data_IF_309129062018
#
_entry.id   IF_309129062018
#
_cell.length_a   1.000
_cell.length_b   1.000
_cell.length_c   1.000
_cell.angle_alpha   90.00
_cell.angle_beta   90.00
_cell.angle_gamma   90.00
#
_symmetry.space_group_name_H-M   'P 1'
#
loop_
_entity.id
_entity.type
_entity.pdbx_description
1 polymer ?
#
# COMPACT_ATOMS: atom_id res chain seq x y z
N UNK A 1 1.94 17.69 21.37
CA UNK A 1 0.53 16.89 19.84
C UNK A 1 2.03 16.39 19.64
N UNK A 2 1.68 15.23 18.81
CA UNK A 2 2.25 14.66 17.75
C UNK A 2 1.85 15.73 16.25
N UNK A 3 2.59 16.39 15.58
CA UNK A 3 2.32 16.63 14.53
C UNK A 3 2.61 15.84 13.11
N UNK A 4 1.74 15.10 13.01
CA UNK A 4 1.83 14.26 11.44
C UNK A 4 1.19 14.54 10.52
N UNK A 5 1.37 15.17 9.29
CA UNK A 5 0.83 14.98 8.03
C UNK A 5 0.58 13.86 7.50
N UNK A 6 0.93 12.50 7.74
CA UNK A 6 0.28 11.66 7.11
C UNK A 6 -0.13 10.68 8.40
N UNK A 7 -1.57 9.97 8.72
CA UNK A 7 -1.81 8.51 9.33
C UNK A 7 -2.34 7.43 8.32
N UNK A 8 -1.45 6.85 8.38
CA UNK A 8 -1.89 5.35 8.11
C UNK A 8 -2.37 4.14 8.44
N UNK A 9 -3.37 3.57 8.61
CA UNK A 9 -3.72 2.57 9.35
C UNK A 9 -3.70 1.23 8.02
N UNK A 10 -2.92 -0.10 8.40
CA UNK A 10 -2.45 -1.19 7.57
C UNK A 10 -2.11 -2.35 8.23
N UNK A 11 -2.04 -3.81 7.48
CA UNK A 11 -1.04 -4.65 7.98
C UNK A 11 0.27 -4.94 8.19
N UNK A 12 0.81 -4.64 8.99
CA UNK A 12 2.02 -4.75 9.53
C UNK A 12 2.87 -6.73 8.93
N UNK A 13 3.65 -6.55 7.95
CA UNK A 13 3.99 -7.91 7.06
C UNK A 13 5.51 -7.87 7.21
N UNK A 14 6.19 -8.77 7.19
CA UNK A 14 7.43 -9.08 6.79
C UNK A 14 7.26 -9.77 5.63
N UNK A 15 8.32 -9.46 4.27
CA UNK A 15 7.87 -9.56 3.36
C UNK A 15 9.33 -10.62 3.45
N UNK A 16 9.30 -11.70 1.87
CA UNK A 16 10.23 -12.61 2.17
C UNK A 16 10.23 -13.18 0.29
N UNK A 17 11.16 -12.72 -0.17
CA UNK A 17 11.58 -12.48 -1.79
C UNK A 17 11.68 -13.74 -1.77
N UNK A 18 11.03 -14.29 -3.16
CA UNK A 18 11.77 -15.91 -4.19
C UNK A 18 11.85 -14.85 -5.59
N UNK A 19 12.77 -15.39 -6.50
CA UNK A 19 12.11 -15.32 -8.06
C UNK A 19 11.83 -17.34 -8.27
N UNK A 20 10.42 -17.31 -8.94
CA UNK A 20 9.83 -18.19 -9.44
C UNK A 20 9.40 -18.73 -10.64
N UNK A 21 9.36 -19.78 -11.54
CA UNK A 21 8.57 -19.76 -12.68
C UNK A 21 7.48 -19.73 -12.65
N UNK A 22 6.24 -19.53 -13.81
CA UNK A 22 4.85 -19.74 -13.99
C UNK A 22 4.50 -21.33 -13.84
N UNK A 23 5.33 -22.09 -13.90
CA UNK A 23 5.12 -23.86 -13.58
C UNK A 23 5.24 -23.93 -12.15
N UNK A 24 6.03 -23.25 -11.42
CA UNK A 24 5.97 -23.79 -9.80
C UNK A 24 4.79 -22.88 -9.55
N UNK A 25 3.91 -21.67 -9.54
CA UNK A 25 2.60 -21.14 -9.26
C UNK A 25 1.65 -21.99 -9.87
N UNK A 26 2.07 -22.34 -10.44
CA UNK A 26 0.83 -23.79 -11.05
C UNK A 26 0.97 -24.80 -10.15
N UNK A 27 2.19 -25.45 -9.93
CA UNK A 27 2.64 -26.56 -9.39
C UNK A 27 2.31 -26.60 -7.44
N UNK A 28 2.10 -24.66 -7.30
CA UNK A 28 1.42 -24.39 -5.92
C UNK A 28 -0.06 -24.09 -6.02
N UNK A 29 -0.64 -24.00 -6.84
CA UNK A 29 -2.03 -23.64 -7.06
C UNK A 29 -2.28 -22.47 -6.55
N UNK A 30 -1.21 -21.24 -6.86
CA UNK A 30 -0.95 -20.11 -7.05
C UNK A 30 -1.19 -19.20 -8.32
N UNK A 31 -2.62 -18.29 -7.70
CA UNK A 31 -2.59 -17.29 -8.71
C UNK A 31 -2.19 -16.19 -8.95
N UNK A 32 -1.16 -16.18 -10.59
CA UNK A 32 -0.69 -15.07 -10.94
C UNK A 32 -1.13 -13.68 -10.52
N UNK A 33 -0.27 -12.51 -10.25
CA UNK A 33 -0.88 -11.63 -10.00
C UNK A 33 -2.20 -11.16 -8.72
N UNK A 34 -1.94 -11.92 -7.62
CA UNK A 34 -2.66 -11.90 -6.83
C UNK A 34 -2.26 -12.43 -5.33
N UNK A 35 -3.07 -11.80 -4.50
CA UNK A 35 -2.50 -12.00 -3.20
C UNK A 35 -3.71 -13.09 -2.76
N UNK A 36 -3.14 -14.12 -2.17
CA UNK A 36 -3.67 -15.75 -1.73
C UNK A 36 -3.60 -15.82 -0.14
N UNK A 37 -4.29 -15.46 1.26
CA UNK A 37 -4.24 -15.93 2.69
C UNK A 37 -3.84 -16.99 2.69
N UNK A 38 -3.05 -17.53 3.55
CA UNK A 38 -2.69 -18.84 4.47
C UNK A 38 -2.96 -18.68 5.82
N UNK A 39 -3.20 -19.85 6.13
CA UNK A 39 -2.69 -20.34 7.80
C UNK A 39 -0.74 -20.53 7.78
N UNK A 40 -0.88 -20.84 9.10
CA UNK A 40 0.37 -20.98 9.23
C UNK A 40 1.24 -21.99 9.08
N UNK A 41 0.18 -23.33 8.95
CA UNK A 41 1.31 -24.45 8.19
C UNK A 41 1.27 -24.83 7.14
N UNK A 42 0.05 -24.15 6.38
CA UNK A 42 0.87 -23.84 4.95
C UNK A 42 1.68 -23.03 4.36
N UNK A 43 1.48 -22.03 5.30
CA UNK A 43 3.08 -20.87 4.70
C UNK A 43 4.42 -21.41 5.20
N UNK A 44 4.03 -22.25 6.52
CA UNK A 44 4.96 -22.77 6.46
C UNK A 44 5.73 -23.77 5.72
N UNK A 45 4.99 -24.71 5.24
CA UNK A 45 5.05 -25.87 4.13
C UNK A 45 5.64 -24.82 3.05
N UNK A 46 4.84 -24.66 2.41
CA UNK A 46 5.60 -23.61 0.87
C UNK A 46 6.69 -22.76 1.56
N UNK A 47 7.32 -22.00 2.23
CA UNK A 47 8.69 -21.82 2.77
C UNK A 47 9.68 -22.71 2.74
N UNK A 48 9.25 -23.95 3.39
CA UNK A 48 10.55 -24.64 3.46
C UNK A 48 10.45 -25.31 2.13
N UNK A 49 10.17 -25.65 1.18
CA UNK A 49 9.56 -25.94 0.00
C UNK A 49 10.44 -24.65 -1.14
N UNK A 50 10.45 -23.13 -1.01
CA UNK A 50 11.01 -22.22 -1.87
C UNK A 50 11.98 -22.18 -1.08
N UNK A 51 12.65 -22.25 0.07
CA UNK A 51 14.09 -22.45 0.33
C UNK A 51 15.26 -23.65 0.00
N UNK A 52 14.23 -24.45 -0.43
CA UNK A 52 14.46 -25.99 -0.90
C UNK A 52 15.13 -25.72 -2.63
N UNK A 53 13.95 -25.20 -3.35
CA UNK A 53 13.99 -25.40 -4.77
C UNK A 53 13.83 -24.13 -5.35
N UNK A 54 14.26 -22.90 -4.95
CA UNK A 54 13.95 -21.47 -5.53
C UNK A 54 15.16 -20.59 -5.15
N UNK A 55 15.33 -19.54 -5.69
CA UNK A 55 16.11 -19.05 -5.46
C UNK A 55 15.68 -17.42 -4.06
N UNK A 56 16.17 -17.23 -3.12
CA UNK A 56 16.20 -16.43 -2.06
C UNK A 56 16.56 -15.27 -2.63
N UNK A 57 15.87 -14.13 -2.39
CA UNK A 57 16.30 -12.79 -2.71
C UNK A 57 16.38 -11.50 -1.82
N UNK A 58 15.69 -11.99 -0.62
CA UNK A 58 15.95 -11.62 0.75
C UNK A 58 14.76 -11.53 1.56
N UNK A 59 14.70 -10.65 3.33
CA UNK A 59 13.42 -9.91 3.31
C UNK A 59 13.79 -8.52 3.32
N UNK A 60 12.60 -8.16 3.65
CA UNK A 60 12.32 -6.97 4.16
C UNK A 60 11.31 -6.50 4.60
N UNK A 61 10.97 -5.02 5.46
CA UNK A 61 9.45 -5.10 5.53
C UNK A 61 8.56 -4.60 4.61
N UNK A 62 7.65 -5.32 4.84
CA UNK A 62 6.33 -5.06 3.78
C UNK A 62 5.22 -4.22 4.60
N UNK A 63 4.04 -4.90 3.68
CA UNK A 63 2.62 -4.22 3.99
C UNK A 63 2.75 -2.89 3.38
N UNK A 64 1.20 -2.43 2.46
CA UNK A 64 1.04 -1.91 1.67
C UNK A 64 0.72 -0.47 2.11
N UNK A 65 0.15 -0.10 3.11
CA UNK A 65 0.17 0.76 3.79
C UNK A 65 1.44 1.32 4.40
N UNK A 66 1.89 0.92 4.95
CA UNK A 66 3.59 0.79 5.38
C UNK A 66 4.63 1.28 4.16
N UNK A 67 4.46 0.84 3.27
CA UNK A 67 5.16 1.22 1.69
C UNK A 67 4.77 2.39 1.47
N UNK A 68 3.80 2.78 1.33
CA UNK A 68 3.16 4.09 1.21
C UNK A 68 3.77 5.20 2.11
N UNK A 69 3.82 4.72 3.69
CA UNK A 69 3.84 5.81 4.36
C UNK A 69 6.05 5.55 4.59
N UNK A 70 5.99 4.95 4.42
CA UNK A 70 7.69 4.99 3.73
C UNK A 70 8.13 6.08 2.78
N UNK A 71 7.52 5.65 1.66
CA UNK A 71 7.66 6.84 0.14
C UNK A 71 6.67 8.24 0.78
N UNK A 72 6.02 8.51 1.73
CA UNK A 72 5.67 9.72 2.33
C UNK A 72 6.64 10.28 3.13
N UNK A 73 7.53 9.22 4.05
CA UNK A 73 8.20 9.26 4.93
C UNK A 73 9.60 10.20 4.22
N UNK A 74 10.41 9.17 3.23
CA UNK A 74 11.21 9.09 2.73
C UNK A 74 11.28 10.67 1.47
N UNK A 75 10.48 11.13 1.33
CA UNK A 75 10.22 12.30 0.24
C UNK A 75 10.41 13.62 1.50
N UNK A 76 10.52 13.39 2.90
CA UNK A 76 10.38 14.34 3.98
C UNK A 76 9.17 14.64 4.95
N UNK A 77 8.12 13.67 4.22
CA UNK A 77 6.74 14.30 5.30
C UNK A 77 7.07 13.88 6.21
N UNK A 78 6.09 14.07 7.43
CA UNK A 78 5.74 13.35 8.90
C UNK A 78 4.67 11.94 9.02
N UNK A 79 5.23 11.15 9.48
CA UNK A 79 3.80 9.71 9.44
C UNK A 79 3.88 9.03 10.90
N UNK A 80 2.89 8.63 10.85
CA UNK A 80 2.51 7.65 11.88
C UNK A 80 1.67 6.76 11.30
N UNK A 81 1.96 5.29 11.61
CA UNK A 81 1.67 4.12 11.14
C UNK A 81 1.21 3.45 12.50
N UNK A 82 -0.55 3.19 12.59
CA UNK A 82 -0.91 2.04 12.97
C UNK A 82 -1.27 0.83 12.82
N UNK A 83 -0.52 0.12 12.89
CA UNK A 83 -0.48 -1.23 13.09
C UNK A 83 -0.48 -1.97 14.25
N UNK A 84 -0.42 -3.80 13.92
CA UNK A 84 -0.35 -4.46 14.74
C UNK A 84 0.99 -5.50 14.60
N UNK A 85 1.99 -6.01 15.20
CA UNK A 85 2.83 -6.94 15.53
C UNK A 85 3.03 -7.65 16.71
N UNK A 86 3.74 -8.81 16.30
CA UNK A 86 3.94 -9.45 17.39
C UNK A 86 4.98 -9.38 18.62
N UNK A 87 4.47 -9.94 19.83
CA UNK A 87 5.75 -9.33 21.04
C UNK A 87 7.48 -10.84 20.37
N UNK A 88 7.70 -10.48 19.07
CA UNK A 88 8.35 -11.79 18.91
C UNK A 88 9.66 -10.58 17.97
N UNK A 89 10.85 -11.47 17.69
CA UNK A 89 12.09 -10.53 16.49
C UNK A 89 11.64 -10.02 15.95
N UNK A 90 10.65 -10.34 14.80
CA UNK A 90 10.07 -9.97 13.44
C UNK A 90 9.61 -8.49 14.13
N UNK A 91 8.69 -8.76 15.12
CA UNK A 91 7.70 -7.64 15.26
C UNK A 91 8.66 -6.10 15.74
N UNK A 92 9.64 -6.98 16.55
CA UNK A 92 10.99 -5.56 16.67
C UNK A 92 11.84 -5.44 15.54
N UNK A 93 12.35 -6.10 14.66
CA UNK A 93 12.76 -5.70 13.21
C UNK A 93 11.89 -4.65 12.19
N UNK A 94 10.43 -5.03 12.52
CA UNK A 94 9.57 -4.75 11.69
C UNK A 94 9.47 -3.12 12.25
N UNK A 95 9.39 -3.14 13.59
CA UNK A 95 9.22 -1.71 14.24
C UNK A 95 10.24 -0.87 14.19
N UNK A 96 11.70 -1.44 14.42
CA UNK A 96 12.76 -0.64 14.68
C UNK A 96 13.05 -0.38 13.14
N UNK A 97 12.93 -0.91 11.83
CA UNK A 97 12.42 -0.51 10.46
C UNK A 97 11.78 1.08 10.34
N UNK A 98 10.77 0.98 10.66
CA UNK A 98 9.74 2.11 10.56
C UNK A 98 10.82 2.94 11.37
N UNK A 99 10.77 3.14 12.32
CA UNK A 99 11.61 4.16 13.40
C UNK A 99 12.46 4.72 12.78
N UNK A 100 13.59 4.19 11.85
CA UNK A 100 14.62 4.31 11.03
C UNK A 100 14.38 5.41 10.32
N UNK A 101 13.38 5.34 9.33
CA UNK A 101 12.20 5.54 8.17
C UNK A 101 11.59 6.87 9.16
N UNK A 102 11.97 7.81 10.12
CA UNK A 102 10.91 8.15 10.60
C UNK A 102 9.95 8.34 10.50
N UNK A 103 9.43 7.03 10.83
CA UNK A 103 7.83 6.75 10.48
C UNK A 103 7.91 6.19 11.71
N UNK A 104 6.39 7.47 13.03
CA UNK A 104 5.94 6.99 14.20
C UNK A 104 5.47 5.78 14.75
N UNK A 105 5.11 5.11 15.37
CA UNK A 105 4.48 4.05 16.10
C UNK A 105 4.39 4.15 17.51
N UNK A 106 2.93 3.45 17.66
CA UNK A 106 2.72 3.25 19.17
C UNK A 106 3.41 2.22 19.75
N UNK A 107 3.82 1.92 21.15
CA UNK A 107 3.93 1.21 21.78
C UNK A 107 2.69 0.64 22.18
N UNK A 108 1.34 0.39 21.90
CA UNK A 108 -0.03 -0.32 21.61
C UNK A 108 0.35 -0.96 20.60
N UNK A 109 1.40 -1.26 19.32
CA UNK A 109 1.39 -2.25 18.12
C UNK A 109 1.74 -3.05 18.76
N UNK A 110 2.67 -3.40 19.87
CA UNK A 110 2.65 -4.89 20.09
C UNK A 110 1.83 -5.59 21.00
N UNK A 111 1.57 -6.67 20.68
CA UNK A 111 0.95 -7.98 21.30
C UNK A 111 1.59 -9.35 21.39
N UNK A 112 0.98 -9.95 22.63
CA UNK A 112 1.72 -11.46 22.46
C UNK A 112 1.00 -12.46 21.31
N UNK A 113 1.93 -13.22 20.94
CA UNK A 113 1.92 -13.73 18.94
C UNK A 113 2.55 -13.86 18.26
N UNK A 114 2.23 -14.03 16.89
CA UNK A 114 3.48 -14.19 15.58
C UNK A 114 3.58 -12.46 14.91
N UNK A 115 3.78 -12.22 14.53
CA UNK A 115 4.03 -11.12 13.40
C UNK A 115 4.00 -11.91 11.81
N UNK A 116 2.71 -11.56 11.51
CA UNK A 116 2.77 -11.66 10.21
C UNK A 116 3.92 -11.56 8.69
N UNK A 117 4.06 -12.75 8.11
CA UNK A 117 4.78 -12.38 7.12
C UNK A 117 3.86 -12.56 5.40
N UNK A 118 4.61 -12.16 4.24
CA UNK A 118 3.91 -12.41 3.10
C UNK A 118 5.33 -13.13 2.24
N UNK A 119 4.88 -13.85 1.57
CA UNK A 119 6.11 -14.61 0.30
C UNK A 119 5.69 -13.94 -0.93
N UNK A 120 6.79 -13.08 -1.50
CA UNK A 120 6.58 -12.45 -3.00
C UNK A 120 7.33 -13.03 -3.73
N UNK A 121 6.52 -13.84 -4.88
CA UNK A 121 6.60 -14.97 -5.70
C UNK A 121 6.89 -14.08 -6.72
N UNK A 122 8.29 -13.79 -7.64
CA UNK A 122 8.32 -12.69 -8.70
C UNK A 122 8.65 -13.88 -9.56
N UNK A 123 7.76 -13.41 -10.65
CA UNK A 123 8.11 -13.96 -12.01
C UNK A 123 8.80 -13.52 -12.92
N UNK A 124 9.21 -14.78 -14.00
CA UNK A 124 10.46 -13.86 -14.80
C UNK A 124 10.06 -12.40 -16.09
N UNK A 125 8.72 -12.80 -15.72
CA UNK A 125 8.17 -10.78 -16.65
C UNK A 125 7.86 -9.76 -15.46
N UNK A 126 8.49 -10.16 -14.03
CA UNK A 126 8.42 -9.17 -13.16
C UNK A 126 7.13 -8.82 -12.12
N UNK A 127 6.12 -10.05 -12.51
CA UNK A 127 4.83 -9.98 -11.92
C UNK A 127 5.10 -10.51 -10.46
N UNK A 128 4.14 -10.20 -9.58
CA UNK A 128 4.24 -10.88 -8.09
C UNK A 128 2.70 -11.27 -7.52
N UNK A 129 3.40 -12.30 -7.01
CA UNK A 129 2.33 -13.09 -6.09
C UNK A 129 2.35 -13.04 -4.95
N UNK A 130 1.67 -13.03 -4.15
CA UNK A 130 1.30 -13.13 -2.63
C UNK A 130 0.72 -14.07 -2.27
N UNK A 131 1.76 -14.74 -0.85
CA UNK A 131 1.18 -16.03 0.31
C UNK A 131 1.19 -15.38 1.48
N UNK A 132 0.13 -14.94 1.86
CA UNK A 132 0.37 -14.26 3.24
C UNK A 132 -0.45 -15.17 4.29
N UNK A 133 0.55 -15.04 5.39
CA UNK A 133 -0.13 -15.18 6.66
C UNK A 133 -0.07 -14.24 7.46
N UNK A 134 -1.21 -13.32 7.94
CA UNK A 134 -1.37 -12.41 8.81
C UNK A 134 -0.59 -12.23 9.71
N UNK A 135 -0.36 -13.53 10.79
CA UNK A 135 -0.58 -13.68 11.82
C UNK A 135 -1.32 -13.17 12.71
N UNK A 136 -0.76 -12.14 13.66
CA UNK A 136 -1.32 -11.48 14.59
C UNK A 136 -2.43 -9.83 14.13
N UNK A 137 -1.68 -9.30 12.84
CA UNK A 137 -2.20 -8.33 11.93
C UNK A 137 -3.57 -8.73 11.50
N UNK A 138 -4.36 -9.81 11.78
CA UNK A 138 -5.49 -10.27 11.12
C UNK A 138 -6.46 -9.86 12.51
N UNK A 139 -6.03 -9.49 13.59
CA UNK A 139 -7.24 -9.10 14.69
C UNK A 139 -6.68 -7.50 14.90
N UNK A 140 -5.99 -6.76 14.05
CA UNK A 140 -5.64 -5.57 14.48
C UNK A 140 -7.42 -4.86 14.44
N UNK A 141 -7.29 -3.93 15.84
CA UNK A 141 -8.21 -3.09 16.68
C UNK A 141 -7.62 -1.97 17.15
N UNK A 142 -9.19 -1.37 17.62
CA UNK A 142 -8.72 -0.13 17.88
C UNK A 142 -8.03 0.21 19.64
N UNK A 143 -7.80 -1.53 20.36
CA UNK A 143 -7.35 -1.64 21.43
C UNK A 143 -5.14 -1.11 20.88
N UNK A 144 -4.48 -1.55 19.75
CA UNK A 144 -3.27 -1.19 18.92
C UNK A 144 -3.30 -0.25 18.27
N UNK A 145 -4.02 1.13 18.21
CA UNK A 145 -4.14 2.04 18.05
C UNK A 145 -4.32 3.46 18.60
N UNK A 146 -2.86 4.10 18.75
CA UNK A 146 -3.38 5.26 19.17
C UNK A 146 -3.67 6.51 18.27
N UNK A 147 -4.96 7.08 18.78
CA UNK A 147 -5.55 7.54 17.42
C UNK A 147 -5.25 9.22 17.84
N UNK A 148 -4.39 9.31 19.00
CA UNK A 148 -3.95 10.91 18.88
C UNK A 148 -3.22 11.56 17.64
N UNK A 149 -2.49 11.02 17.32
CA UNK A 149 -1.44 11.70 16.45
C UNK A 149 -2.83 12.27 14.81
N UNK A 150 -3.58 11.50 14.87
CA UNK A 150 -4.68 11.50 13.49
C UNK A 150 -5.72 12.47 13.80
N UNK A 151 -5.87 13.11 15.23
CA UNK A 151 -6.44 14.50 15.04
C UNK A 151 -5.99 15.79 14.42
N UNK A 152 -4.81 15.81 14.37
CA UNK A 152 -3.33 16.67 13.49
C UNK A 152 -2.92 16.45 12.41
N UNK A 153 -3.53 14.91 12.01
CA UNK A 153 -2.98 14.86 10.76
C UNK A 153 -3.77 15.32 9.20
N UNK A 154 -3.27 15.68 8.37
CA UNK A 154 -3.52 16.30 7.22
C UNK A 154 -4.16 14.96 6.36
N UNK A 155 -3.94 14.02 6.48
CA UNK A 155 -4.35 12.89 5.67
C UNK A 155 -4.61 11.35 6.76
N UNK A 156 -5.65 10.71 6.83
CA UNK A 156 -5.82 9.10 7.53
C UNK A 156 -5.67 8.37 5.76
N UNK A 157 -5.09 7.28 5.69
CA UNK A 157 -4.78 6.64 5.02
C UNK A 157 -4.90 5.33 4.84
N UNK A 158 -5.94 4.73 4.34
CA UNK A 158 -6.22 3.36 4.55
C UNK A 158 -5.66 2.25 3.67
N UNK A 159 -5.30 1.37 4.10
CA UNK A 159 -5.21 0.30 2.76
C UNK A 159 -6.54 -0.82 2.69
N UNK A 160 -6.99 -1.20 1.81
CA UNK A 160 -8.02 -2.08 1.47
C UNK A 160 -8.05 -3.39 1.76
N UNK A 161 -7.09 -4.16 2.21
CA UNK A 161 -6.56 -5.74 2.52
C UNK A 161 -7.31 -5.01 3.82
N UNK A 162 -7.60 -4.06 4.57
CA UNK A 162 -8.46 -4.77 6.52
C UNK A 162 -9.60 -4.62 5.88
N UNK A 163 -10.37 -5.22 4.67
CA UNK A 163 -11.59 -4.86 4.53
C UNK A 163 -11.65 -6.90 4.64
N UNK A 164 -10.96 -7.51 5.10
CA UNK A 164 -11.06 -9.53 5.37
C UNK A 164 -11.18 -9.29 7.31
N UNK A 165 -11.09 -8.51 7.60
CA UNK A 165 -10.91 -8.17 9.58
C UNK A 165 -11.72 -7.63 10.06
N UNK A 166 -12.27 -8.22 10.84
CA UNK A 166 -13.91 -7.43 11.26
C UNK A 166 -13.41 -6.19 12.07
N UNK A 167 -12.54 -6.91 13.10
CA UNK A 167 -12.14 -5.96 13.88
C UNK A 167 -11.05 -4.51 13.21
N UNK A 168 -10.73 -4.54 12.40
CA UNK A 168 -10.16 -3.83 11.46
C UNK A 168 -11.06 -3.03 11.06
N UNK A 169 -12.10 -3.43 10.50
CA UNK A 169 -13.14 -2.29 10.02
C UNK A 169 -13.77 -1.44 10.38
N UNK A 170 -13.76 -2.36 12.01
CA UNK A 170 -14.60 -1.44 13.38
C UNK A 170 -13.39 -0.61 13.63
N UNK A 171 -11.99 -0.58 13.57
CA UNK A 171 -10.98 0.57 13.99
C UNK A 171 -11.02 1.65 13.13
N UNK A 172 -11.05 1.51 11.69
CA UNK A 172 -11.00 1.98 10.94
C UNK A 172 -12.20 3.34 10.49
N UNK A 173 -13.28 2.47 11.05
CA UNK A 173 -14.76 3.39 11.29
C UNK A 173 -14.59 4.27 12.11
N UNK A 174 -13.85 4.13 13.47
CA UNK A 174 -13.17 4.80 14.52
C UNK A 174 -12.39 6.13 14.03
N UNK A 175 -11.49 5.56 13.14
CA UNK A 175 -10.43 6.34 12.13
C UNK A 175 -11.45 7.33 11.41
N UNK A 176 -12.29 7.19 11.01
CA UNK A 176 -13.27 7.74 10.29
C UNK A 176 -13.42 9.22 10.57
N UNK A 177 -14.07 8.62 11.70
CA UNK A 177 -14.91 9.66 12.60
C UNK A 177 -13.98 10.94 12.65
N UNK A 178 -12.78 10.23 13.50
CA UNK A 178 -12.43 10.90 14.14
C UNK A 178 -11.47 12.25 13.11
N UNK A 179 -11.49 11.55 11.82
CA UNK A 179 -11.20 12.33 10.49
C UNK A 179 -11.82 12.99 10.50
N UNK A 180 -13.17 13.03 10.68
CA UNK A 180 -14.23 13.84 9.94
C UNK A 180 -14.31 14.86 10.97
N UNK A 181 -14.11 14.57 11.86
CA UNK A 181 -14.51 15.45 13.30
C UNK A 181 -13.34 16.43 13.74
N UNK A 182 -12.05 16.24 13.07
CA UNK A 182 -10.92 17.05 13.13
C UNK A 182 -10.40 17.69 11.44
N UNK A 183 -11.19 17.23 10.45
CA UNK A 183 -11.23 17.80 8.83
C UNK A 183 -10.13 16.87 8.45
N UNK A 184 -9.83 16.09 8.86
CA UNK A 184 -8.55 15.15 8.24
C UNK A 184 -9.05 14.44 6.60
N UNK A 185 -8.50 14.40 5.31
CA UNK A 185 -8.89 14.10 4.56
C UNK A 185 -8.79 12.83 4.50
N UNK A 186 -9.46 11.87 3.93
CA UNK A 186 -9.13 10.50 3.78
C UNK A 186 -9.18 9.88 2.26
N UNK A 187 -8.10 9.00 2.57
CA UNK A 187 -7.40 8.41 1.29
C UNK A 187 -7.44 7.00 1.46
N UNK A 188 -7.99 6.03 0.34
CA UNK A 188 -8.17 4.53 0.68
C UNK A 188 -7.91 4.11 -0.59
N UNK A 189 -6.60 2.75 -0.67
CA UNK A 189 -6.43 2.02 -1.90
C UNK A 189 -6.97 0.83 -1.91
N UNK A 190 -8.04 0.79 -2.95
CA UNK A 190 -8.27 -0.93 -3.48
C UNK A 190 -7.48 -2.05 -3.07
N UNK A 191 -6.68 -2.04 -3.31
CA UNK A 191 -5.41 -2.94 -2.97
C UNK A 191 -5.01 -3.89 -3.57
N UNK A 192 -6.01 -4.47 -3.90
CA UNK A 192 -6.13 -5.85 -4.34
C UNK A 192 -7.32 -6.05 -5.35
N UNK A 193 -7.10 -7.21 -6.55
CA UNK A 193 -8.14 -7.46 -7.10
C UNK A 193 -8.97 -8.48 -6.32
N UNK A 194 -8.40 -9.09 -5.47
CA UNK A 194 -8.71 -10.24 -4.59
C UNK A 194 -9.30 -9.62 -3.49
N UNK A 195 -9.53 -8.27 -3.19
CA UNK A 195 -10.31 -7.73 -2.02
C UNK A 195 -11.12 -7.11 -2.48
N UNK A 196 -11.50 -6.55 -4.15
CA UNK A 196 -12.85 -6.36 -4.63
C UNK A 196 -13.50 -7.62 -5.21
N UNK A 197 -12.99 -8.55 -4.86
CA UNK A 197 -13.62 -10.02 -5.25
C UNK A 197 -13.87 -11.08 -4.01
N UNK A 198 -13.50 -10.65 -3.20
CA UNK A 198 -13.78 -12.06 -2.16
C UNK A 198 -14.19 -10.95 -1.03
N UNK A 199 -13.75 -9.35 -0.60
CA UNK A 199 -13.49 -8.90 0.60
C UNK A 199 -14.74 -7.73 0.20
N UNK A 200 -15.32 -7.37 -0.93
CA UNK A 200 -16.05 -6.31 -0.87
C UNK A 200 -17.18 -5.85 -0.21
N UNK A 201 -17.78 -6.29 0.62
CA UNK A 201 -18.44 -5.91 1.51
C UNK A 201 -18.01 -5.07 2.73
N UNK A 202 -16.72 -5.70 2.58
CA UNK A 202 -15.95 -5.01 3.61
C UNK A 202 -14.81 -3.81 3.05
N UNK A 203 -14.70 -3.85 1.81
CA UNK A 203 -13.77 -2.79 1.20
C UNK A 203 -15.42 -1.55 1.17
N UNK A 204 -16.33 -2.22 0.62
CA UNK A 204 -17.41 -1.26 0.84
C UNK A 204 -17.61 -0.63 2.28
N UNK A 205 -17.32 -1.18 3.46
CA UNK A 205 -17.66 -0.73 4.87
C UNK A 205 -16.39 0.29 4.74
N UNK A 206 -15.39 -0.25 4.39
CA UNK A 206 -14.10 0.97 4.77
C UNK A 206 -14.02 2.41 3.92
N UNK A 207 -14.93 2.50 2.80
CA UNK A 207 -15.28 3.33 1.88
C UNK A 207 -16.41 4.35 2.28
N UNK A 208 -17.48 3.58 3.18
CA UNK A 208 -18.55 3.82 3.37
C UNK A 208 -19.54 5.14 2.46
N UNK A 209 -19.55 6.17 3.44
CA UNK A 209 -20.18 7.60 2.90
C UNK A 209 -18.97 7.70 1.95
N UNK A 210 -17.87 7.28 1.13
CA UNK A 210 -17.05 7.74 0.24
C UNK A 210 -16.04 8.41 1.26
N UNK A 211 -14.86 8.90 -0.02
CA UNK A 211 -13.22 9.40 0.75
C UNK A 211 -13.03 10.59 -0.18
N UNK A 212 -11.78 11.16 0.45
CA UNK A 212 -11.81 12.45 -0.48
C UNK A 212 -10.79 11.72 -1.93
N UNK A 213 -9.97 10.59 -1.67
CA UNK A 213 -9.38 10.28 -2.57
C UNK A 213 -9.08 8.86 -2.66
N UNK A 214 -9.45 8.43 -3.62
CA UNK A 214 -9.23 6.75 -4.02
C UNK A 214 -8.35 6.37 -5.00
N UNK A 215 -7.11 5.62 -5.06
CA UNK A 215 -5.86 4.81 -5.55
C UNK A 215 -6.83 3.58 -5.59
N UNK A 216 -6.40 3.67 -7.26
CA UNK A 216 -6.73 1.77 -7.83
C UNK A 216 -5.59 1.79 -8.98
N UNK A 217 -5.59 0.31 -9.08
CA UNK A 217 -5.36 0.62 -10.62
C UNK A 217 -6.12 0.11 -11.45
N UNK A 218 -6.16 -0.21 -12.82
CA UNK A 218 -7.15 -0.29 -13.88
C UNK A 218 -8.14 -1.65 -13.03
N UNK A 219 -7.49 -2.95 -12.99
CA UNK A 219 -8.10 -4.08 -12.69
C UNK A 219 -9.10 -3.77 -11.99
N UNK A 220 -8.59 -3.65 -10.61
CA UNK A 220 -9.19 -3.17 -9.51
C UNK A 220 -10.52 -1.97 -9.48
N UNK A 221 -10.45 -1.18 -10.57
CA UNK A 221 -11.20 0.05 -10.98
C UNK A 221 -12.42 -0.93 -11.52
N UNK A 222 -12.22 -1.79 -13.02
CA UNK A 222 -12.75 -2.18 -13.79
C UNK A 222 -13.62 -3.50 -12.78
N UNK A 223 -13.00 -4.32 -11.44
CA UNK A 223 -13.74 -5.41 -10.91
C UNK A 223 -14.62 -4.34 -10.00
N UNK A 224 -14.29 -3.70 -9.29
CA UNK A 224 -15.12 -2.55 -7.98
C UNK A 224 -16.29 -2.45 -9.00
N UNK A 225 -16.16 -1.60 -10.14
CA UNK A 225 -17.51 -0.81 -10.74
C UNK A 225 -18.01 -1.96 -11.91
N UNK A 226 -17.77 -2.90 -11.53
CA UNK A 226 -18.33 -4.35 -11.99
C UNK A 226 -18.44 -3.99 -13.76
N UNK A 227 -17.88 -3.80 -14.43
CA UNK A 227 -17.55 -3.24 -15.59
C UNK A 227 -15.98 -3.69 -16.68
N UNK A 228 -16.34 -3.40 -18.12
CA UNK A 228 -15.23 -3.49 -18.66
C UNK A 228 -14.78 -2.51 -19.44
N UNK A 229 -15.25 -1.02 -19.23
CA UNK A 229 -14.95 0.28 -19.80
C UNK A 229 -14.44 1.01 -18.44
N UNK A 230 -13.14 1.86 -18.97
CA UNK A 230 -12.36 2.78 -17.99
C UNK A 230 -13.22 3.49 -17.59
N UNK A 231 -13.81 4.57 -18.29
CA UNK A 231 -14.37 5.47 -18.87
C UNK A 231 -16.15 4.81 -18.01
N UNK A 232 -16.44 4.56 -18.20
CA UNK A 232 -17.62 3.88 -16.76
C UNK A 232 -16.72 3.71 -15.63
N UNK A 233 -15.96 2.91 -15.49
CA UNK A 233 -15.63 2.71 -14.05
C UNK A 233 -15.29 3.78 -13.41
N UNK A 234 -14.63 4.64 -14.38
CA UNK A 234 -14.13 6.53 -13.80
C UNK A 234 -15.49 6.98 -13.65
N UNK A 235 -16.84 6.54 -13.91
CA UNK A 235 -17.90 7.73 -13.74
C UNK A 235 -18.85 7.47 -12.60
N UNK A 236 -18.49 6.22 -12.18
CA UNK A 236 -18.94 5.31 -11.26
C UNK A 236 -18.41 5.92 -9.77
N UNK A 237 -16.87 5.85 -10.19
CA UNK A 237 -15.96 5.83 -8.60
C UNK A 237 -15.81 7.66 -8.27
N UNK A 238 -16.07 8.01 -9.04
CA UNK A 238 -16.42 9.96 -8.73
C UNK A 238 -18.03 9.50 -8.25
N UNK A 239 -18.86 8.83 -7.86
CA UNK A 239 -19.94 8.81 -6.78
C UNK A 239 -19.73 8.90 -5.19
N UNK A 240 -17.93 8.18 -5.11
CA UNK A 240 -17.12 8.00 -3.96
C UNK A 240 -16.59 8.72 -3.80
N UNK A 241 -15.76 9.64 -4.34
CA UNK A 241 -14.56 10.08 -4.39
C UNK A 241 -14.37 11.74 -5.39
N UNK A 242 -14.16 12.66 -4.89
CA UNK A 242 -13.77 13.94 -5.40
C UNK A 242 -12.36 13.78 -6.10
N UNK A 243 -11.27 13.23 -5.82
CA UNK A 243 -10.03 12.59 -6.51
C UNK A 243 -10.28 10.93 -6.58
N UNK A 244 -9.21 10.94 -7.98
CA UNK A 244 -9.11 9.15 -8.38
C UNK A 244 -8.17 9.20 -9.04
N UNK A 245 -7.10 8.16 -8.53
CA UNK A 245 -5.92 7.48 -9.27
C UNK A 245 -6.33 6.55 -9.52
N UNK A 246 -5.90 6.05 -10.57
CA UNK A 246 -6.20 5.10 -11.71
C UNK A 246 -4.80 4.64 -12.13
N UNK A 247 -4.21 3.78 -11.81
CA UNK A 247 -2.72 3.53 -12.21
C UNK A 247 -3.03 2.26 -13.23
N UNK A 248 -2.47 2.77 -14.39
CA UNK A 248 -2.44 1.75 -15.42
C UNK A 248 -1.10 1.26 -16.18
N UNK A 249 0.00 1.13 -15.08
CA UNK A 249 0.73 0.00 -15.32
C UNK A 249 1.60 0.89 -16.48
N UNK A 250 2.71 0.34 -17.36
CA UNK A 250 3.50 0.99 -18.30
C UNK A 250 2.78 2.49 -19.19
N UNK A 251 1.50 2.32 -19.00
CA UNK A 251 0.81 3.69 -19.48
C UNK A 251 0.66 4.65 -18.90
N UNK A 252 1.06 4.85 -17.61
CA UNK A 252 1.13 5.61 -17.05
C UNK A 252 -0.23 5.41 -15.54
N UNK A 253 -0.63 6.69 -15.44
CA UNK A 253 -1.71 6.76 -14.93
C UNK A 253 -2.70 8.06 -15.18
N UNK A 254 -4.20 7.83 -15.01
CA UNK A 254 -5.18 8.18 -15.08
C UNK A 254 -5.98 8.91 -13.86
N UNK A 255 -5.84 10.53 -13.51
CA UNK A 255 -6.62 10.96 -12.42
C UNK A 255 -7.49 11.78 -13.18
N UNK A 256 -8.13 12.30 -12.13
CA UNK A 256 -9.26 12.83 -12.20
C UNK A 256 -9.78 13.46 -10.79
N UNK A 257 -10.06 14.79 -10.91
CA UNK A 257 -10.30 15.98 -9.66
C UNK A 257 -11.58 16.00 -10.10
N UNK A 258 -12.29 17.20 -9.29
CA UNK A 258 -13.27 18.04 -9.36
C UNK A 258 -13.26 18.85 -10.78
N UNK A 259 -12.27 19.38 -11.22
CA UNK A 259 -12.33 20.57 -12.29
C UNK A 259 -11.81 19.99 -13.58
N UNK A 260 -10.92 18.82 -13.73
CA UNK A 260 -10.62 17.94 -14.90
C UNK A 260 -9.68 16.28 -14.65
N UNK A 261 -10.21 16.09 -15.65
CA UNK A 261 -9.82 14.71 -15.99
C UNK A 261 -8.05 14.56 -16.58
N UNK A 262 -7.17 13.85 -16.73
CA UNK A 262 -6.30 13.92 -17.58
C UNK A 262 -5.19 12.48 -17.27
N UNK A 263 -4.41 12.21 -17.76
CA UNK A 263 -3.55 11.12 -18.33
C UNK A 263 -2.68 11.72 -17.85
N UNK A 264 -1.14 10.91 -17.60
CA UNK A 264 0.40 11.01 -17.44
C UNK A 264 0.73 10.05 -17.92
N UNK A 265 1.51 10.13 -18.79
CA UNK A 265 2.33 8.50 -19.21
C UNK A 265 3.31 8.12 -18.69
N UNK A 266 3.38 6.80 -18.97
CA UNK A 266 4.19 6.16 -17.67
C UNK A 266 5.58 6.22 -18.39
N UNK A 267 6.54 5.63 -17.68
CA UNK A 267 8.12 5.82 -18.33
C UNK A 267 8.76 4.48 -18.37
N UNK A 268 8.99 4.48 -19.49
CA UNK A 268 10.17 3.33 -20.02
C UNK A 268 11.30 2.66 -19.45
N UNK A 269 11.14 1.51 -18.62
CA UNK A 269 12.42 1.34 -18.21
C UNK A 269 12.48 -0.49 -18.17
N UNK A 270 13.45 -1.18 -17.70
CA UNK A 270 13.47 -2.55 -17.62
C UNK A 270 12.87 -3.01 -16.28
N UNK A 271 11.32 -3.77 -16.30
CA UNK A 271 11.01 -4.19 -15.19
C UNK A 271 11.77 -5.52 -14.21
N UNK A 272 12.32 -5.22 -12.81
CA UNK A 272 12.71 -6.01 -12.37
C UNK A 272 11.68 -6.85 -11.16
N UNK A 273 10.80 -6.21 -10.36
CA UNK A 273 9.63 -6.58 -9.66
C UNK A 273 8.97 -5.49 -9.57
N UNK A 274 7.41 -5.95 -9.79
CA UNK A 274 6.38 -4.77 -9.46
C UNK A 274 6.10 -4.78 -8.01
N UNK A 275 6.80 -5.37 -7.08
CA UNK A 275 6.45 -5.11 -5.47
C UNK A 275 5.99 -3.75 -5.28
N UNK A 276 5.56 -2.76 -4.15
CA UNK A 276 5.27 -1.80 -4.02
C UNK A 276 5.20 -0.37 -4.83
N UNK A 277 4.83 -0.69 -5.74
CA UNK A 277 5.20 0.17 -7.28
C UNK A 277 3.64 0.91 -6.78
N UNK A 278 2.52 0.29 -6.76
CA UNK A 278 1.48 1.19 -6.07
C UNK A 278 1.80 1.94 -5.07
N UNK A 279 2.27 1.20 -4.11
CA UNK A 279 2.41 1.85 -2.85
C UNK A 279 3.12 2.93 -2.52
N UNK A 280 4.19 2.81 -3.61
CA UNK A 280 5.13 4.69 -3.73
C UNK A 280 4.64 5.27 -4.69
N UNK A 281 4.11 4.85 -5.72
CA UNK A 281 2.83 5.91 -6.28
C UNK A 281 2.03 6.39 -5.11
N UNK A 282 1.53 5.96 -4.37
CA UNK A 282 0.47 6.23 -3.41
C UNK A 282 1.30 7.23 -2.17
N UNK A 283 1.58 7.23 -1.91
CA UNK A 283 3.16 7.90 -0.76
C UNK A 283 3.51 9.21 -1.30
N UNK A 284 4.20 9.29 -3.03
CA UNK A 284 4.72 10.14 -3.74
C UNK A 284 3.80 10.93 -4.04
N UNK A 285 2.20 10.59 -4.48
CA UNK A 285 1.26 11.35 -4.87
C UNK A 285 0.98 11.83 -3.43
N UNK A 286 0.65 11.32 -2.11
CA UNK A 286 0.16 12.08 -0.89
C UNK A 286 1.49 13.26 -0.25
N UNK A 287 2.36 12.65 -0.69
CA UNK A 287 3.78 13.69 -0.42
C UNK A 287 3.40 15.21 -0.78
N UNK A 288 3.21 15.15 -2.19
CA UNK A 288 2.98 15.92 -3.14
C UNK A 288 1.61 16.70 -3.09
N UNK A 289 1.03 16.45 -2.93
CA UNK A 289 -0.25 17.31 -2.15
C UNK A 289 0.02 17.97 -1.13
N UNK A 290 0.42 16.86 -0.15
CA UNK A 290 0.83 17.33 0.96
C UNK A 290 1.62 18.78 1.14
N UNK A 291 2.98 18.77 0.57
CA UNK A 291 3.33 19.60 -0.03
C UNK A 291 2.95 20.89 -0.96
N UNK A 292 1.88 21.07 -1.56
CA UNK A 292 0.98 21.66 -2.16
C UNK A 292 1.60 21.79 -3.96
N UNK A 293 2.25 20.70 -4.23
CA UNK A 293 1.99 20.46 -5.73
C UNK A 293 0.61 20.11 -6.23
N UNK A 294 0.21 20.92 -7.39
CA UNK A 294 -0.84 20.27 -8.25
C UNK A 294 -0.79 18.58 -8.52
N UNK A 295 -1.60 18.17 -8.81
CA UNK A 295 -2.34 16.76 -9.24
C UNK A 295 -1.47 16.20 -10.16
N UNK A 296 -1.10 17.50 -11.27
CA UNK A 296 -0.36 17.00 -12.35
C UNK A 296 1.27 16.55 -12.05
N UNK A 297 1.63 17.62 -11.20
CA UNK A 297 2.93 17.58 -10.74
C UNK A 297 3.01 16.11 -9.51
N UNK A 298 2.30 15.66 -8.70
CA UNK A 298 2.12 14.80 -8.02
C UNK A 298 2.24 13.40 -8.65
N UNK A 299 1.13 13.51 -9.53
CA UNK A 299 1.39 12.34 -10.70
C UNK A 299 2.65 12.22 -11.62
N UNK A 300 3.06 13.12 -12.02
CA UNK A 300 4.40 13.49 -12.35
C UNK A 300 5.72 12.73 -11.51
N UNK A 301 5.81 12.99 -10.21
CA UNK A 301 6.68 12.39 -9.28
C UNK A 301 6.29 11.06 -9.00
N UNK A 302 4.60 10.96 -8.81
CA UNK A 302 4.26 9.30 -8.68
C UNK A 302 5.19 8.07 -9.16
N UNK A 303 4.48 8.78 -10.82
CA UNK A 303 4.95 7.83 -11.58
C UNK A 303 6.62 7.63 -12.04
N UNK A 304 7.85 8.68 -11.63
CA UNK A 304 9.01 8.75 -11.59
C UNK A 304 9.59 7.80 -10.70
N UNK A 305 8.70 8.17 -9.14
CA UNK A 305 9.33 6.94 -8.36
C UNK A 305 8.89 5.88 -8.46
N UNK A 306 7.21 5.43 -9.17
CA UNK A 306 6.92 3.95 -8.92
C UNK A 306 7.63 3.06 -10.01
N UNK A 307 8.61 3.80 -11.06
CA UNK A 307 9.28 3.47 -12.12
C UNK A 307 10.58 3.18 -11.96
N UNK A 308 11.11 3.93 -10.84
CA UNK A 308 12.29 3.50 -10.23
C UNK A 308 12.48 2.28 -9.13
N UNK A 309 11.45 2.25 -8.82
CA UNK A 309 10.89 1.14 -7.49
C UNK A 309 10.83 -0.43 -8.61
N UNK A 310 9.99 0.08 -9.84
CA UNK A 310 9.84 -1.21 -10.58
C UNK A 310 11.73 -1.79 -10.96
N UNK A 311 12.03 -1.47 -11.51
CA UNK A 311 13.37 -1.44 -11.81
C UNK A 311 14.74 -2.06 -10.84
N UNK A 312 13.87 -2.41 -9.83
CA UNK A 312 14.80 -2.87 -8.94
C UNK A 312 14.11 -3.79 -7.83
N UNK A 313 14.78 -4.46 -7.27
CA UNK A 313 13.96 -6.18 -5.84
C UNK A 313 13.32 -5.31 -4.92
N UNK A 314 12.52 -5.64 -4.67
CA UNK A 314 11.95 -5.32 -3.39
C UNK A 314 11.13 -3.72 -3.26
N UNK A 315 10.25 -3.69 -2.01
CA UNK A 315 9.03 -2.76 -2.38
C UNK A 315 9.41 -1.13 -2.21
N UNK A 316 10.41 -0.89 -2.18
CA UNK A 316 10.98 0.56 -1.14
C UNK A 316 12.70 1.02 -1.72
N UNK A 317 12.65 1.79 -2.70
CA UNK A 317 13.96 2.56 -2.70
C UNK A 317 14.89 3.21 -1.72
N UNK A 318 16.16 3.21 -1.58
CA UNK A 318 16.52 3.85 -0.38
C UNK A 318 15.73 5.45 -0.13
N UNK A 319 15.98 5.90 1.39
CA UNK A 319 15.61 7.44 1.54
C UNK A 319 16.35 8.48 0.65
N UNK A 320 17.72 8.22 0.42
CA UNK A 320 18.70 8.97 -0.45
C UNK A 320 18.18 8.81 -1.98
N UNK A 321 17.76 7.94 -2.45
CA UNK A 321 17.03 7.50 -3.81
C UNK A 321 15.86 8.52 -3.94
N UNK A 322 14.75 8.28 -2.79
CA UNK A 322 13.44 9.51 -2.96
C UNK A 322 13.94 10.91 -3.12
N UNK A 323 15.03 11.06 -2.19
CA UNK A 323 15.25 12.72 -2.12
C UNK A 323 15.78 13.38 -3.33
N UNK A 324 16.65 12.59 -3.93
CA UNK A 324 17.34 12.51 -5.43
C UNK A 324 16.28 13.01 -6.40
N UNK A 325 15.47 12.01 -6.03
CA UNK A 325 14.30 11.82 -7.20
C UNK A 325 13.15 12.68 -6.95
N UNK A 326 12.93 13.42 -5.72
CA UNK A 326 12.02 14.58 -5.83
C UNK A 326 13.16 16.44 -6.25
N UNK A 327 14.16 16.23 -5.38
CA UNK A 327 15.37 17.32 -5.73
C UNK A 327 15.12 17.54 -7.68
N UNK A 328 15.63 16.18 -8.17
CA UNK A 328 15.46 16.28 -9.54
C UNK A 328 14.39 16.99 -10.58
N UNK A 329 12.97 16.65 -9.89
CA UNK A 329 11.65 16.79 -9.93
C UNK A 329 11.34 18.26 -10.48
N UNK A 330 12.06 18.80 -8.88
CA UNK A 330 11.85 20.20 -8.54
C UNK A 330 12.81 20.75 -9.55
N UNK A 331 14.43 20.85 -9.94
CA UNK A 331 14.45 21.19 -10.84
C UNK A 331 13.71 21.66 -12.38
N UNK A 332 13.72 20.30 -12.96
CA UNK A 332 12.62 20.35 -13.64
C UNK A 332 11.99 21.05 -14.60
N UNK A 333 11.33 22.00 -13.04
CA UNK A 333 10.36 22.67 -12.97
C UNK A 333 10.23 24.11 -13.08
N UNK A 334 11.85 24.59 -13.13
CA UNK A 334 12.16 26.12 -12.87
C UNK A 334 13.13 26.12 -14.51
#
# INVERSE_FOLDING_TARGET
MATVDLFAIGNALIDQEFSVSDDFLTQQNLQKGTMQLADGEAQSHLYNNLLKTQNYKGQASGGSAANTTFAFSALGGRAFYACRVGDDDLGKVYLDGLNQANIETSTQSVSQGVTGTCMVLISQDSERTMHTYLGITAELSAAQIDFEPLKTAKWLYIEGYLSTSDSARLAVKQARQIARENQVKIALTLSDPAMVQYARQGLNELIDDGVDLIFCNQQEALMYTETQDLEAALTQLKLLSQYIVITLSEDGALVSTPEETFKIAGRKIVPVDANGAGDAFAGAFLYSLNAGYSCQKATELAILISSEVVAQFGPRLSTTVYRQLLEKLEQESV
#
